data_IF_444499044665
#
_entry.id   IF_444499044665
#
_cell.length_a   1.000
_cell.length_b   1.000
_cell.length_c   1.000
_cell.angle_alpha   90.00
_cell.angle_beta   90.00
_cell.angle_gamma   90.00
#
_symmetry.space_group_name_H-M   'P 1'
#
loop_
_entity.id
_entity.type
_entity.pdbx_description
1 polymer ?
#
# COMPACT_ATOMS: atom_id res chain seq x y z
N UNK A 1 47.72 36.99 -10.10
CA UNK A 1 48.91 35.86 -10.25
C UNK A 1 49.99 37.05 -11.11
N UNK A 2 51.40 36.71 -11.14
CA UNK A 2 52.10 37.60 -12.13
C UNK A 2 52.58 36.86 -12.96
N UNK A 3 52.96 37.82 -14.22
CA UNK A 3 53.02 37.21 -15.45
C UNK A 3 54.56 36.80 -15.72
N UNK A 4 54.71 36.09 -16.53
CA UNK A 4 56.20 35.69 -16.89
C UNK A 4 57.19 36.57 -16.71
N UNK A 5 56.84 37.34 -17.62
CA UNK A 5 57.30 39.00 -18.04
C UNK A 5 57.67 39.48 -16.68
N UNK A 6 57.24 39.81 -16.07
CA UNK A 6 56.99 40.49 -14.56
C UNK A 6 57.89 39.56 -13.87
N UNK A 7 57.77 38.19 -13.27
CA UNK A 7 59.01 37.59 -12.32
C UNK A 7 60.33 37.80 -13.12
N UNK A 8 60.61 37.48 -14.24
CA UNK A 8 61.84 37.31 -14.88
C UNK A 8 62.35 38.78 -15.22
N UNK A 9 61.07 39.84 -15.04
CA UNK A 9 62.21 41.84 -14.54
C UNK A 9 62.37 41.26 -13.64
N UNK A 10 61.55 41.47 -12.35
CA UNK A 10 61.80 41.18 -10.72
C UNK A 10 63.25 40.37 -10.18
N UNK A 11 63.54 38.82 -11.05
CA UNK A 11 64.36 38.38 -10.87
C UNK A 11 65.52 39.23 -11.22
N UNK A 12 66.05 39.83 -12.60
CA UNK A 12 66.66 40.54 -13.02
C UNK A 12 67.25 41.33 -12.08
N UNK A 13 66.32 42.23 -11.90
CA UNK A 13 66.02 43.52 -11.14
C UNK A 13 67.08 43.27 -9.80
N UNK A 14 66.72 42.26 -8.86
CA UNK A 14 66.93 41.33 -7.89
C UNK A 14 68.48 41.32 -8.13
N UNK A 15 69.24 40.42 -9.02
CA UNK A 15 70.39 40.34 -9.46
C UNK A 15 70.93 41.44 -9.58
N UNK A 16 70.35 42.46 -10.24
CA UNK A 16 71.33 43.97 -10.84
C UNK A 16 71.44 44.52 -9.05
N UNK A 17 70.33 44.43 -8.53
CA UNK A 17 70.73 44.99 -6.88
C UNK A 17 71.20 44.51 -6.05
N UNK A 18 72.17 43.55 -6.37
CA UNK A 18 72.88 42.56 -5.54
C UNK A 18 72.51 41.79 -4.53
N UNK A 19 71.20 41.40 -5.01
CA UNK A 19 70.62 40.30 -3.95
C UNK A 19 70.09 40.88 -2.65
N UNK A 20 69.63 42.16 -2.95
CA UNK A 20 68.93 42.89 -2.21
C UNK A 20 67.57 43.19 -2.48
N UNK A 21 67.10 41.95 -1.64
CA UNK A 21 65.58 41.88 -1.48
C UNK A 21 64.39 43.00 -1.16
N UNK A 22 64.72 43.94 -0.18
CA UNK A 22 64.11 45.05 -0.29
C UNK A 22 63.56 46.06 -1.09
N UNK A 23 65.05 46.42 -1.67
CA UNK A 23 65.82 47.49 -2.61
C UNK A 23 64.51 47.05 -4.04
N UNK A 24 64.11 46.11 -4.35
CA UNK A 24 63.51 45.68 -5.47
C UNK A 24 62.58 45.42 -5.36
N UNK A 25 61.94 45.29 -4.40
CA UNK A 25 60.33 45.15 -3.89
C UNK A 25 59.78 46.95 -3.60
N UNK A 26 60.73 47.51 -2.96
CA UNK A 26 60.49 49.35 -3.01
C UNK A 26 60.44 49.81 -4.34
N UNK A 27 60.90 49.11 -5.19
CA UNK A 27 61.35 49.73 -6.75
C UNK A 27 60.14 49.22 -7.42
N UNK A 28 59.85 48.06 -7.41
CA UNK A 28 59.05 47.25 -8.39
C UNK A 28 57.51 47.79 -7.87
N UNK A 29 57.19 47.80 -6.34
CA UNK A 29 55.70 47.89 -5.55
C UNK A 29 55.01 46.01 -5.67
N UNK A 30 55.97 45.32 -6.09
CA UNK A 30 55.57 43.68 -6.28
C UNK A 30 57.19 43.23 -6.15
N UNK A 31 57.15 41.86 -6.03
CA UNK A 31 56.62 40.96 -5.28
C UNK A 31 56.18 40.67 -4.01
N UNK A 32 56.16 39.85 -3.30
CA UNK A 32 56.21 39.30 -1.82
C UNK A 32 57.39 38.62 -1.81
N UNK A 33 58.26 39.16 -0.59
CA UNK A 33 59.49 38.39 -0.29
C UNK A 33 60.25 36.94 -0.22
N UNK A 34 59.03 36.20 -0.27
CA UNK A 34 58.68 34.81 -0.65
C UNK A 34 58.59 34.38 -1.77
N UNK A 35 57.68 35.14 -2.55
CA UNK A 35 57.93 34.81 -4.25
C UNK A 35 59.18 35.33 -5.06
N UNK A 36 59.73 36.11 -4.43
CA UNK A 36 60.82 37.03 -5.17
C UNK A 36 62.03 35.59 -4.74
N UNK A 37 62.36 35.04 -3.29
CA UNK A 37 62.99 33.78 -3.00
C UNK A 37 62.96 32.80 -4.49
N UNK A 38 61.71 32.46 -4.51
CA UNK A 38 61.43 30.92 -5.16
C UNK A 38 61.59 31.29 -6.21
N UNK A 39 61.50 32.79 -7.23
CA UNK A 39 61.40 32.90 -8.46
C UNK A 39 63.24 32.91 -8.96
N UNK A 40 63.68 33.42 -7.84
CA UNK A 40 65.35 33.58 -7.91
C UNK A 40 66.10 32.03 -8.15
N UNK A 41 65.82 31.21 -7.03
CA UNK A 41 65.52 29.78 -6.73
C UNK A 41 65.45 28.67 -7.86
N UNK A 42 64.60 28.64 -8.74
CA UNK A 42 64.00 28.48 -10.04
C UNK A 42 65.09 28.71 -10.78
N UNK A 43 65.15 30.13 -11.28
CA UNK A 43 66.51 31.14 -12.00
C UNK A 43 67.73 30.56 -11.91
N UNK A 44 68.43 30.05 -10.90
CA UNK A 44 69.50 30.00 -10.49
C UNK A 44 69.69 28.23 -10.91
N UNK A 45 68.45 27.70 -10.95
CA UNK A 45 69.01 26.44 -11.17
C UNK A 45 68.33 25.79 -13.05
N UNK A 46 67.93 26.78 -13.76
CA UNK A 46 67.31 26.57 -15.01
C UNK A 46 67.89 27.65 -15.87
N UNK A 47 68.00 28.68 -15.67
CA UNK A 47 68.59 29.96 -16.51
C UNK A 47 67.27 30.56 -16.55
N UNK A 48 66.04 29.92 -16.51
CA UNK A 48 64.87 30.41 -16.86
C UNK A 48 63.99 30.49 -15.84
N UNK A 49 62.92 31.03 -15.86
CA UNK A 49 61.13 30.93 -15.13
C UNK A 49 60.34 30.21 -15.91
N UNK A 50 59.32 28.83 -14.98
CA UNK A 50 58.46 28.51 -15.71
C UNK A 50 57.27 29.88 -16.31
N UNK A 51 57.22 29.44 -17.43
CA UNK A 51 55.35 30.54 -17.90
C UNK A 51 54.54 29.82 -17.05
N UNK A 52 53.86 28.74 -16.59
CA UNK A 52 52.50 28.39 -16.05
C UNK A 52 52.77 27.47 -15.02
N UNK A 53 51.90 27.42 -13.75
CA UNK A 53 52.00 26.38 -12.64
C UNK A 53 52.18 24.99 -13.65
N UNK A 54 53.64 24.53 -13.37
CA UNK A 54 53.98 22.98 -14.09
C UNK A 54 53.85 21.97 -12.22
N UNK A 55 52.32 21.22 -12.32
CA UNK A 55 52.48 20.54 -11.21
C UNK A 55 53.56 19.81 -10.82
N UNK A 56 54.16 19.78 -9.70
CA UNK A 56 55.08 19.10 -8.95
C UNK A 56 55.30 17.38 -9.85
N UNK A 57 56.72 17.02 -9.90
CA UNK A 57 56.93 15.51 -10.22
C UNK A 57 56.30 14.69 -9.90
N UNK A 58 55.78 13.39 -10.74
CA UNK A 58 54.87 12.92 -11.02
C UNK A 58 54.86 12.30 -9.35
N UNK A 59 53.88 11.78 -8.28
CA UNK A 59 54.30 11.00 -7.17
C UNK A 59 54.36 9.67 -7.06
N UNK A 60 54.37 9.20 -8.25
CA UNK A 60 54.70 7.57 -8.68
C UNK A 60 55.75 7.64 -9.56
N UNK A 61 56.58 6.81 -9.65
CA UNK A 61 57.56 6.45 -11.30
C UNK A 61 56.71 5.75 -12.01
N UNK A 62 57.40 5.82 -13.44
CA UNK A 62 56.70 4.78 -14.16
C UNK A 62 56.78 3.89 -14.04
N UNK A 63 58.10 2.82 -13.27
CA UNK A 63 57.85 1.75 -12.80
C UNK A 63 57.42 1.09 -11.90
N UNK A 64 57.05 2.36 -11.06
CA UNK A 64 55.48 1.59 -10.52
C UNK A 64 54.71 1.67 -10.31
N UNK A 65 54.66 2.32 -11.53
CA UNK A 65 52.99 2.11 -12.49
C UNK A 65 53.05 0.71 -12.92
N UNK A 66 54.09 0.89 -13.72
CA UNK A 66 54.21 -1.02 -14.70
C UNK A 66 54.00 -1.80 -13.56
N UNK A 67 54.35 -1.59 -12.09
CA UNK A 67 54.80 -3.20 -11.57
C UNK A 67 53.42 -3.22 -10.90
N UNK A 68 52.63 -2.10 -10.53
CA UNK A 68 51.41 -2.53 -9.85
C UNK A 68 50.22 -3.11 -11.00
N UNK A 69 50.32 -2.83 -12.23
CA UNK A 69 49.66 -3.07 -13.36
C UNK A 69 50.29 -4.59 -13.47
N UNK A 70 51.56 -4.84 -13.64
CA UNK A 70 51.70 -6.61 -13.97
C UNK A 70 51.32 -7.20 -12.77
N UNK A 71 51.21 -6.75 -11.57
CA UNK A 71 50.57 -7.28 -10.44
C UNK A 71 49.52 -7.77 -10.91
N UNK A 72 48.42 -6.59 -10.93
CA UNK A 72 47.23 -6.82 -11.01
C UNK A 72 46.64 -7.52 -11.99
N UNK A 73 47.27 -7.81 -13.27
CA UNK A 73 47.36 -8.96 -14.51
C UNK A 73 47.45 -10.05 -13.67
N UNK A 74 48.69 -10.60 -12.65
CA UNK A 74 48.96 -11.92 -12.63
C UNK A 74 48.46 -12.59 -11.63
N UNK A 75 47.36 -11.25 -10.67
CA UNK A 75 46.45 -11.93 -9.70
C UNK A 75 45.05 -11.95 -9.47
N UNK A 76 44.54 -12.37 -10.25
CA UNK A 76 43.00 -12.61 -10.71
C UNK A 76 42.61 -10.98 -11.10
N UNK A 77 43.41 -10.66 -11.02
CA UNK A 77 42.35 -8.72 -10.90
C UNK A 77 41.73 -8.31 -10.65
N UNK A 78 42.47 -8.38 -9.12
CA UNK A 78 41.62 -8.30 -7.88
C UNK A 78 42.56 -6.88 -7.14
N UNK A 79 42.08 -5.56 -7.40
CA UNK A 79 42.47 -4.27 -6.89
C UNK A 79 42.80 -4.34 -5.89
N UNK A 80 42.02 -4.95 -4.69
CA UNK A 80 42.50 -5.08 -3.23
C UNK A 80 43.38 -5.67 -3.03
N UNK A 81 43.87 -7.05 -3.71
CA UNK A 81 45.24 -7.74 -3.31
C UNK A 81 46.07 -7.26 -3.73
N UNK A 82 46.11 -6.15 -4.56
CA UNK A 82 47.36 -5.66 -5.60
C UNK A 82 47.79 -4.66 -4.32
N UNK A 83 46.70 -3.81 -3.99
CA UNK A 83 46.66 -2.58 -2.74
C UNK A 83 47.43 -3.39 -1.68
N UNK A 84 46.79 -4.24 -1.41
CA UNK A 84 47.49 -4.92 -0.05
C UNK A 84 49.02 -5.52 0.02
N UNK A 85 49.41 -5.80 -1.00
CA UNK A 85 50.61 -6.54 -1.59
C UNK A 85 51.91 -5.24 -1.69
N UNK A 86 51.48 -4.37 -2.49
CA UNK A 86 52.06 -3.49 -2.90
C UNK A 86 52.10 -1.86 -1.68
N UNK A 87 51.07 -2.02 -0.96
CA UNK A 87 50.53 -0.61 0.02
C UNK A 87 50.83 0.86 -0.59
N UNK A 88 50.86 0.61 -1.75
CA UNK A 88 50.48 2.13 -2.75
C UNK A 88 50.31 1.05 -4.38
N UNK A 89 49.47 2.20 -5.35
CA UNK A 89 48.88 3.53 -5.02
C UNK A 89 47.43 3.59 -4.21
N UNK A 90 46.71 4.31 -4.29
CA UNK A 90 45.19 4.40 -3.96
C UNK A 90 43.94 3.42 -5.40
N UNK A 91 43.10 3.35 -5.35
CA UNK A 91 42.25 2.33 -5.87
C UNK A 91 41.91 3.28 -7.46
N UNK A 92 41.66 4.29 -6.65
CA UNK A 92 41.41 5.46 -8.07
C UNK A 92 42.83 5.57 -8.78
N UNK A 93 43.88 5.83 -8.23
CA UNK A 93 45.26 5.44 -9.20
C UNK A 93 45.36 4.46 -9.86
N UNK A 94 45.08 3.32 -9.18
CA UNK A 94 45.57 2.10 -9.64
C UNK A 94 44.32 1.68 -11.11
N UNK A 95 42.92 2.24 -10.95
CA UNK A 95 42.16 2.01 -12.21
C UNK A 95 42.52 3.25 -12.63
N UNK A 96 43.10 4.49 -13.10
CA UNK A 96 43.54 4.84 -13.98
C UNK A 96 44.32 4.64 -15.21
N UNK A 97 45.50 3.85 -14.25
CA UNK A 97 46.39 3.22 -14.64
C UNK A 97 46.06 1.93 -15.53
N UNK A 98 45.29 1.39 -14.90
CA UNK A 98 44.52 -0.27 -15.67
C UNK A 98 44.37 0.59 -16.63
N UNK A 99 43.25 1.98 -17.01
CA UNK A 99 42.73 2.30 -18.26
C UNK A 99 43.46 2.47 -18.92
N UNK A 100 44.96 3.23 -18.80
CA UNK A 100 45.93 4.04 -19.93
C UNK A 100 46.62 2.73 -20.64
N UNK A 101 47.09 1.73 -19.15
CA UNK A 101 47.99 0.75 -19.78
C UNK A 101 47.18 -0.37 -20.59
N UNK A 102 46.37 -0.70 -19.85
CA UNK A 102 45.04 -1.84 -20.46
C UNK A 102 43.78 -1.79 -20.93
N UNK A 103 43.41 -0.62 -22.12
CA UNK A 103 42.08 -0.45 -22.41
C UNK A 103 41.29 -1.30 -22.91
N UNK A 104 42.01 -2.84 -23.22
CA UNK A 104 40.97 -4.20 -23.92
C UNK A 104 40.66 -4.53 -22.53
N UNK A 105 41.14 -4.54 -21.27
CA UNK A 105 40.40 -4.83 -20.17
C UNK A 105 39.06 -4.16 -19.53
N UNK A 106 38.89 -2.42 -19.88
CA UNK A 106 37.69 -2.53 -20.20
C UNK A 106 36.59 -2.72 -20.45
N UNK A 107 36.76 -3.18 -22.01
CA UNK A 107 35.98 -3.86 -23.04
C UNK A 107 35.60 -5.25 -22.57
N UNK A 108 35.89 -5.75 -21.71
CA UNK A 108 35.92 -7.08 -20.87
C UNK A 108 34.76 -7.03 -19.74
N UNK A 109 35.27 -6.29 -19.01
CA UNK A 109 34.51 -5.63 -17.88
C UNK A 109 33.21 -5.33 -18.18
N UNK A 110 32.97 -4.40 -19.41
CA UNK A 110 31.75 -4.34 -19.67
C UNK A 110 31.02 -5.50 -20.79
N UNK A 111 31.07 -6.66 -19.40
CA UNK A 111 29.80 -7.44 -19.98
C UNK A 111 28.56 -6.98 -19.09
N UNK A 112 28.70 -5.65 -18.87
CA UNK A 112 27.38 -5.23 -18.44
C UNK A 112 26.62 -4.36 -19.40
N UNK A 113 25.93 -5.26 -20.18
CA UNK A 113 24.40 -5.06 -21.09
C UNK A 113 24.95 -4.35 -22.09
N UNK A 114 25.60 -4.59 -22.96
CA UNK A 114 25.30 -4.18 -24.41
C UNK A 114 24.27 -4.72 -25.08
N UNK A 115 23.28 -3.60 -24.98
CA UNK A 115 21.57 -3.78 -25.57
C UNK A 115 20.73 -3.70 -24.39
N UNK A 116 20.55 -2.55 -24.00
CA UNK A 116 19.51 -1.57 -23.28
C UNK A 116 19.04 -0.90 -24.84
N UNK A 117 18.48 -1.15 -25.98
CA UNK A 117 18.20 -0.72 -26.60
C UNK A 117 16.71 -0.23 -25.62
N UNK A 118 16.10 1.23 -25.92
CA UNK A 118 15.16 1.35 -25.24
C UNK A 118 13.48 0.98 -25.97
N UNK A 119 13.01 -0.32 -25.44
CA UNK A 119 12.17 -0.94 -26.11
C UNK A 119 10.90 0.36 -26.23
N UNK A 120 10.39 0.10 -27.34
CA UNK A 120 8.95 1.60 -27.08
C UNK A 120 7.98 0.53 -26.04
N UNK A 121 7.17 1.33 -25.44
CA UNK A 121 6.17 1.21 -24.57
C UNK A 121 5.28 0.19 -24.68
N UNK A 122 4.89 -0.14 -26.32
CA UNK A 122 4.12 -1.11 -26.96
C UNK A 122 4.71 -1.99 -26.64
N UNK A 123 6.24 -2.18 -27.02
CA UNK A 123 6.77 -3.63 -26.96
C UNK A 123 6.74 -4.11 -25.71
N UNK A 124 7.13 -2.99 -24.73
CA UNK A 124 6.87 -3.45 -23.37
C UNK A 124 5.48 -4.37 -22.77
N UNK A 125 4.54 -3.29 -23.16
CA UNK A 125 3.28 -3.75 -22.82
C UNK A 125 2.74 -5.36 -23.22
N UNK A 126 3.04 -5.58 -24.79
CA UNK A 126 3.05 -6.95 -25.54
C UNK A 126 3.87 -7.73 -24.57
N UNK A 127 5.29 -7.45 -24.40
CA UNK A 127 5.55 -8.71 -23.89
C UNK A 127 5.55 -8.86 -22.52
N UNK A 128 4.78 -7.93 -21.54
CA UNK A 128 3.87 -8.27 -20.19
C UNK A 128 2.77 -9.30 -20.78
N UNK A 129 2.11 -8.74 -21.59
CA UNK A 129 0.35 -9.10 -22.04
C UNK A 129 1.14 -11.07 -21.96
N UNK A 130 2.00 -11.19 -22.95
CA UNK A 130 2.38 -12.46 -23.45
C UNK A 130 3.01 -12.96 -22.04
N UNK A 131 3.82 -12.05 -21.44
CA UNK A 131 4.34 -12.79 -19.79
C UNK A 131 2.90 -13.53 -19.27
N UNK A 132 1.82 -12.39 -18.99
CA UNK A 132 0.67 -13.19 -18.22
C UNK A 132 0.12 -13.76 -18.85
N UNK A 133 -0.29 -14.30 -20.34
CA UNK A 133 -1.11 -15.03 -21.25
C UNK A 133 -0.07 -16.50 -21.61
N UNK A 134 1.16 -16.36 -21.13
CA UNK A 134 2.05 -17.50 -21.25
C UNK A 134 1.68 -19.16 -20.87
N UNK A 135 1.62 -20.29 -22.00
CA UNK A 135 1.53 -21.47 -21.32
C UNK A 135 3.09 -22.02 -21.40
N UNK A 136 3.89 -20.97 -22.07
CA UNK A 136 5.38 -21.59 -22.15
C UNK A 136 6.42 -21.09 -20.58
N UNK A 137 7.77 -21.21 -20.98
CA UNK A 137 7.80 -20.87 -19.61
C UNK A 137 8.53 -19.06 -19.96
N UNK A 138 8.71 -18.56 -18.79
CA UNK A 138 9.10 -16.96 -19.17
C UNK A 138 10.72 -17.00 -19.65
N UNK A 139 11.53 -17.95 -20.05
CA UNK A 139 12.62 -18.09 -20.59
C UNK A 139 12.36 -17.67 -22.21
N UNK A 140 11.64 -18.61 -22.98
CA UNK A 140 10.96 -18.91 -24.45
C UNK A 140 10.41 -17.38 -24.45
N UNK A 141 9.39 -16.73 -23.92
CA UNK A 141 9.33 -15.15 -24.04
C UNK A 141 9.92 -14.26 -23.73
N UNK A 142 11.06 -14.20 -22.93
CA UNK A 142 12.38 -13.72 -23.28
C UNK A 142 12.91 -13.55 -24.47
N UNK A 143 13.09 -14.77 -24.87
CA UNK A 143 13.73 -14.96 -25.87
C UNK A 143 13.33 -14.19 -27.15
N UNK A 144 11.92 -14.27 -27.21
CA UNK A 144 11.17 -14.39 -28.67
C UNK A 144 11.49 -12.64 -28.67
N UNK A 145 11.04 -11.84 -27.06
CA UNK A 145 11.56 -10.76 -27.24
C UNK A 145 12.61 -9.84 -27.04
N UNK A 146 13.37 -10.83 -27.25
CA UNK A 146 15.12 -10.49 -27.05
C UNK A 146 15.79 -9.82 -26.35
N UNK A 147 14.81 -10.02 -25.11
CA UNK A 147 15.05 -9.54 -23.51
C UNK A 147 15.83 -10.74 -22.34
N UNK A 148 15.93 -10.25 -21.19
CA UNK A 148 16.81 -10.92 -20.41
C UNK A 148 15.78 -11.15 -19.40
N UNK A 149 15.34 -12.50 -19.04
CA UNK A 149 14.04 -12.95 -18.11
C UNK A 149 13.89 -11.69 -16.88
N UNK A 150 14.91 -11.58 -16.51
CA UNK A 150 15.08 -10.33 -15.41
C UNK A 150 14.28 -9.07 -15.57
N UNK A 151 14.64 -8.60 -16.45
CA UNK A 151 14.02 -7.88 -17.70
C UNK A 151 12.90 -7.93 -17.75
N UNK A 152 11.79 -8.94 -18.18
CA UNK A 152 10.83 -9.13 -18.92
C UNK A 152 10.22 -8.65 -16.91
N UNK A 153 10.34 -9.40 -15.95
CA UNK A 153 9.96 -9.25 -14.78
C UNK A 153 9.78 -7.88 -13.92
N UNK A 154 10.83 -7.09 -14.51
CA UNK A 154 10.94 -5.81 -14.14
C UNK A 154 9.66 -5.28 -15.11
N UNK A 155 9.87 -5.24 -15.89
CA UNK A 155 8.78 -4.96 -17.21
C UNK A 155 7.04 -4.79 -16.37
N UNK A 156 7.32 -5.98 -16.25
CA UNK A 156 5.74 -6.66 -15.15
C UNK A 156 5.49 -5.90 -13.92
N UNK A 157 6.76 -5.62 -13.05
CA UNK A 157 6.58 -4.73 -11.89
C UNK A 157 6.07 -3.37 -11.74
N UNK A 158 6.72 -3.26 -13.26
CA UNK A 158 6.60 -1.28 -13.24
C UNK A 158 5.29 -1.30 -14.05
N UNK A 159 4.77 -2.40 -14.73
CA UNK A 159 3.38 -2.01 -15.49
C UNK A 159 2.37 -2.10 -14.20
N UNK A 160 2.18 -4.10 -13.72
CA UNK A 160 0.83 -3.76 -12.70
C UNK A 160 1.49 -3.77 -11.42
N UNK A 161 2.43 -3.37 -10.68
CA UNK A 161 3.19 -3.29 -9.55
C UNK A 161 3.76 -4.59 -9.06
N UNK A 162 4.62 -4.45 -8.32
CA UNK A 162 5.50 -4.86 -7.49
C UNK A 162 4.84 -6.21 -6.66
N UNK A 163 3.94 -7.37 -7.42
CA UNK A 163 3.46 -8.57 -6.93
C UNK A 163 4.02 -8.91 -5.92
N UNK A 164 3.99 -9.25 -4.78
CA UNK A 164 4.97 -9.32 -3.49
C UNK A 164 5.19 -10.95 -3.87
N UNK A 165 6.53 -10.60 -3.67
CA UNK A 165 7.44 -12.13 -4.81
C UNK A 165 6.92 -13.06 -3.37
N UNK A 166 6.13 -14.08 -4.07
CA UNK A 166 6.21 -15.08 -3.30
C UNK A 166 7.01 -15.61 -2.19
N UNK A 167 7.51 -15.31 -1.58
CA UNK A 167 8.50 -15.35 -0.19
C UNK A 167 8.80 -16.72 -0.26
N UNK A 168 9.93 -17.53 -1.52
CA UNK A 168 11.29 -18.52 -0.74
C UNK A 168 11.38 -18.74 0.36
N UNK A 169 11.14 -18.09 1.19
CA UNK A 169 11.27 -18.48 2.31
C UNK A 169 10.27 -19.49 2.87
N UNK A 170 11.24 -20.85 3.15
CA UNK A 170 10.02 -21.73 3.81
C UNK A 170 9.54 -21.26 5.01
N UNK A 171 7.90 -21.59 4.40
CA UNK A 171 7.08 -20.99 4.98
C UNK A 171 7.29 -21.25 6.98
N UNK A 172 7.47 -20.34 7.90
CA UNK A 172 7.92 -20.60 9.42
C UNK A 172 6.70 -21.18 9.26
N UNK A 173 6.81 -22.15 10.12
CA UNK A 173 5.47 -22.58 10.84
C UNK A 173 3.75 -22.25 10.93
N UNK A 174 2.81 -22.78 10.66
CA UNK A 174 1.31 -22.12 10.56
C UNK A 174 1.19 -20.85 11.45
N UNK A 175 0.39 -20.06 11.63
CA UNK A 175 0.16 -18.86 12.73
C UNK A 175 0.05 -19.81 14.16
N UNK A 176 0.66 -19.45 14.94
CA UNK A 176 0.15 -20.25 16.56
C UNK A 176 -0.84 -20.69 16.76
N UNK A 177 -1.02 -21.89 16.72
CA UNK A 177 -2.52 -22.47 16.83
C UNK A 177 -3.81 -21.61 17.89
N UNK A 178 -3.09 -20.93 18.97
CA UNK A 178 -3.86 -19.60 19.70
C UNK A 178 -4.80 -18.67 18.33
N UNK A 179 -3.85 -18.22 17.13
CA UNK A 179 -4.92 -17.70 16.43
C UNK A 179 -6.11 -17.74 15.51
N UNK A 180 -5.96 -19.31 15.48
CA UNK A 180 -6.61 -20.06 14.55
C UNK A 180 -7.39 -20.53 15.26
N UNK A 181 -7.41 -20.84 17.03
CA UNK A 181 -9.20 -21.28 17.31
C UNK A 181 -9.40 -20.05 18.23
N UNK A 182 -8.57 -18.30 18.10
CA UNK A 182 -9.26 -17.16 18.25
C UNK A 182 -10.37 -17.00 17.22
N UNK A 183 -9.79 -16.93 15.87
CA UNK A 183 -10.29 -17.06 14.64
C UNK A 183 -12.05 -17.96 14.35
N UNK A 184 -11.06 -19.06 14.93
CA UNK A 184 -12.73 -19.95 15.28
C UNK A 184 -13.48 -19.91 16.12
N UNK A 185 -13.37 -19.33 17.17
CA UNK A 185 -14.43 -18.79 18.29
C UNK A 185 -14.88 -17.51 17.99
N UNK A 186 -14.43 -16.16 16.96
CA UNK A 186 -15.13 -15.39 16.48
C UNK A 186 -16.62 -15.90 15.09
N UNK A 187 -15.67 -16.77 14.54
CA UNK A 187 -16.85 -17.38 13.66
C UNK A 187 -17.95 -18.21 13.94
N UNK A 188 -17.51 -19.05 15.22
CA UNK A 188 -18.43 -19.39 15.54
C UNK A 188 -19.37 -18.27 16.91
N UNK A 189 -18.74 -17.77 17.56
CA UNK A 189 -19.82 -16.59 18.03
C UNK A 189 -20.64 -15.53 16.72
N UNK A 190 -20.47 -15.32 15.47
CA UNK A 190 -20.96 -14.98 14.25
C UNK A 190 -21.97 -15.62 13.99
N UNK A 191 -21.33 -16.88 13.99
CA UNK A 191 -22.48 -17.51 13.08
C UNK A 191 -24.01 -18.08 14.29
N UNK A 192 -23.44 -17.70 15.77
CA UNK A 192 -25.01 -18.01 16.94
C UNK A 192 -25.26 -16.65 16.78
N UNK A 193 -24.58 -15.43 16.41
CA UNK A 193 -25.47 -13.89 16.35
C UNK A 193 -26.09 -14.01 15.35
N UNK A 194 -25.97 -14.27 13.94
CA UNK A 194 -26.25 -14.60 12.77
C UNK A 194 -27.58 -15.05 13.26
N UNK A 195 -27.85 -16.58 13.67
CA UNK A 195 -28.87 -17.41 13.80
C UNK A 195 -29.99 -16.94 15.01
N UNK A 196 -29.17 -15.80 16.05
CA UNK A 196 -30.06 -14.91 16.93
C UNK A 196 -30.75 -14.02 16.00
N UNK A 197 -30.22 -13.40 15.16
CA UNK A 197 -30.60 -11.79 14.48
C UNK A 197 -31.68 -12.72 13.62
N UNK A 198 -31.54 -13.46 12.66
CA UNK A 198 -32.78 -14.47 11.86
C UNK A 198 -33.91 -14.55 12.75
N UNK A 199 -33.61 -15.51 13.88
CA UNK A 199 -34.54 -15.43 14.68
C UNK A 199 -35.40 -14.66 15.18
N UNK A 200 -35.33 -13.35 15.45
CA UNK A 200 -35.57 -11.83 16.32
C UNK A 200 -36.23 -11.66 14.66
N UNK A 201 -35.90 -11.56 13.72
CA UNK A 201 -36.19 -10.99 12.29
C UNK A 201 -37.18 -11.68 11.97
N UNK A 202 -37.59 -13.20 12.04
CA UNK A 202 -38.83 -13.67 11.49
C UNK A 202 -39.70 -13.97 12.70
N UNK A 203 -39.47 -13.41 14.40
CA UNK A 203 -40.22 -13.13 14.96
C UNK A 203 -41.20 -11.79 14.26
N UNK A 204 -40.64 -10.73 14.42
CA UNK A 204 -40.70 -9.16 13.89
C UNK A 204 -41.65 -9.24 12.75
N UNK A 205 -41.44 -10.52 11.29
CA UNK A 205 -42.01 -10.43 10.53
C UNK A 205 -43.36 -11.25 10.83
N UNK A 206 -43.41 -11.99 11.60
CA UNK A 206 -44.39 -12.54 11.40
C UNK A 206 -45.53 -12.23 12.40
N UNK A 207 -44.99 -11.26 13.27
CA UNK A 207 -45.99 -10.56 14.42
C UNK A 207 -46.33 -9.54 13.54
N UNK A 208 -45.84 -8.68 12.47
CA UNK A 208 -46.44 -8.11 11.33
C UNK A 208 -47.05 -8.38 10.63
N UNK A 209 -47.48 -10.07 10.15
CA UNK A 209 -48.23 -10.47 9.06
C UNK A 209 -49.02 -10.51 9.56
N UNK A 210 -49.04 -11.06 11.13
CA UNK A 210 -50.51 -11.89 12.13
C UNK A 210 -51.04 -10.62 12.82
N UNK A 211 -50.17 -10.15 13.69
CA UNK A 211 -50.91 -8.70 14.85
C UNK A 211 -51.46 -7.56 14.17
N UNK A 212 -50.68 -7.03 13.41
CA UNK A 212 -51.35 -5.75 12.20
C UNK A 212 -51.69 -4.36 13.28
N UNK A 213 -50.83 -4.58 14.15
CA UNK A 213 -51.27 -3.34 14.99
C UNK A 213 -50.42 -2.17 14.07
N UNK A 214 -50.92 -1.05 13.43
CA UNK A 214 -49.86 -0.34 12.53
C UNK A 214 -48.60 0.21 13.17
N UNK A 215 -48.09 -0.16 14.63
CA UNK A 215 -47.31 0.54 15.22
C UNK A 215 -46.18 0.12 15.60
N UNK A 216 -44.57 0.04 15.08
CA UNK A 216 -43.64 -1.07 14.87
C UNK A 216 -43.47 -2.01 16.27
N UNK A 217 -44.40 -3.46 16.32
CA UNK A 217 -44.34 -4.44 16.96
C UNK A 217 -43.22 -4.82 18.27
N UNK A 218 -42.92 -4.52 18.76
CA UNK A 218 -42.20 -4.81 20.00
C UNK A 218 -42.48 -5.93 20.45
N UNK A 219 -41.75 -7.16 20.24
CA UNK A 219 -42.03 -8.70 21.10
C UNK A 219 -42.51 -8.79 22.02
N UNK A 220 -41.57 -8.14 23.24
CA UNK A 220 -41.84 -7.71 24.90
C UNK A 220 -43.35 -7.19 24.71
N UNK A 221 -43.83 -6.29 24.07
CA UNK A 221 -45.36 -5.83 24.54
C UNK A 221 -46.53 -6.38 24.29
N UNK A 222 -46.02 -7.56 23.43
CA UNK A 222 -47.24 -8.67 23.31
C UNK A 222 -47.77 -9.68 24.30
N UNK A 223 -49.27 -9.28 24.10
CA UNK A 223 -49.74 -10.51 25.22
C UNK A 223 -49.24 -11.76 25.25
N UNK A 224 -49.53 -12.58 26.09
CA UNK A 224 -49.49 -13.83 25.95
C UNK A 224 -50.03 -15.03 25.29
N UNK A 225 -51.21 -14.47 25.14
CA UNK A 225 -52.38 -14.94 23.88
C UNK A 225 -51.22 -14.56 22.16
N UNK A 226 -50.85 -13.43 21.67
CA UNK A 226 -50.21 -13.29 20.35
C UNK A 226 -49.06 -14.05 20.38
N UNK A 227 -48.03 -13.81 21.61
CA UNK A 227 -47.13 -14.50 22.07
C UNK A 227 -46.79 -16.25 21.38
N UNK A 228 -48.37 -16.69 22.17
CA UNK A 228 -48.13 -18.35 21.49
C UNK A 228 -48.82 -18.49 19.85
N UNK A 229 -49.54 -17.67 19.85
CA UNK A 229 -49.94 -17.52 18.40
C UNK A 229 -48.77 -17.43 17.34
N UNK A 230 -47.48 -16.65 17.92
CA UNK A 230 -46.39 -16.45 16.56
C UNK A 230 -45.40 -17.99 17.12
N UNK A 231 -45.67 -18.59 18.35
CA UNK A 231 -44.99 -19.55 18.45
C UNK A 231 -45.71 -20.92 17.93
N UNK A 232 -46.87 -21.11 17.75
CA UNK A 232 -47.58 -22.23 16.86
C UNK A 232 -47.23 -21.82 15.40
N UNK A 233 -46.74 -20.34 14.85
CA UNK A 233 -46.91 -20.37 13.79
C UNK A 233 -44.78 -20.51 13.48
N UNK A 234 -43.86 -20.37 14.25
CA UNK A 234 -42.91 -20.63 13.88
C UNK A 234 -41.96 -21.90 14.37
N UNK A 235 -42.85 -22.87 15.37
CA UNK A 235 -42.01 -23.99 15.65
C UNK A 235 -42.18 -24.69 14.72
N UNK A 236 -42.37 -24.88 13.48
CA UNK A 236 -41.65 -25.90 12.32
C UNK A 236 -39.91 -25.03 11.74
N UNK A 237 -39.72 -24.35 11.84
CA UNK A 237 -38.60 -23.44 11.25
C UNK A 237 -37.71 -23.73 12.51
N UNK A 238 -38.31 -23.06 14.39
CA UNK A 238 -37.08 -23.09 15.05
C UNK A 238 -37.66 -23.84 16.02
N UNK A 239 -36.45 -23.85 17.40
CA UNK A 239 -36.43 -25.10 18.33
C UNK A 239 -37.50 -24.19 18.89
N UNK A 240 -38.24 -24.97 20.48
CA UNK A 240 -39.56 -24.20 20.99
C UNK A 240 -38.69 -23.62 21.96
N UNK A 241 -37.37 -23.77 22.61
CA UNK A 241 -37.21 -23.50 23.81
C UNK A 241 -36.21 -22.22 23.42
N UNK A 242 -35.77 -22.06 22.35
CA UNK A 242 -35.02 -20.66 21.86
C UNK A 242 -36.58 -19.73 21.17
N UNK A 243 -37.49 -20.37 21.11
CA UNK A 243 -38.79 -19.40 20.75
C UNK A 243 -39.21 -18.72 21.74
N UNK A 244 -39.09 -19.67 22.99
CA UNK A 244 -39.20 -19.40 24.01
C UNK A 244 -38.79 -18.39 24.99
N UNK A 245 -37.52 -18.65 24.87
CA UNK A 245 -36.69 -17.09 25.57
C UNK A 245 -36.50 -15.89 24.76
N UNK A 246 -36.52 -15.98 23.46
CA UNK A 246 -36.50 -15.10 22.92
C UNK A 246 -37.96 -13.68 22.72
N UNK A 247 -39.15 -14.43 23.14
CA UNK A 247 -40.54 -14.07 23.38
C UNK A 247 -40.50 -13.36 25.07
N UNK A 248 -39.40 -14.20 26.07
CA UNK A 248 -39.85 -14.08 27.20
C UNK A 248 -41.08 -14.38 27.57
N UNK A 249 -41.43 -15.56 27.20
CA UNK A 249 -42.84 -16.38 27.64
C UNK A 249 -42.05 -17.63 28.47
N UNK A 250 -43.02 -18.04 29.67
CA UNK A 250 -42.70 -19.12 30.00
C UNK A 250 -43.42 -20.23 30.08
N UNK A 251 -43.00 -21.74 29.76
CA UNK A 251 -43.54 -22.76 29.23
C UNK A 251 -45.02 -23.45 29.79
N UNK A 252 -45.25 -23.04 31.20
CA UNK A 252 -46.90 -23.23 31.18
C UNK A 252 -47.77 -22.46 30.88
N UNK A 253 -47.20 -20.71 30.31
CA UNK A 253 -48.07 -20.03 29.96
C UNK A 253 -47.85 -20.18 28.18
N UNK A 254 -47.19 -20.79 27.66
CA UNK A 254 -47.03 -21.55 26.19
C UNK A 254 -48.15 -22.51 26.42
N UNK A 255 -48.08 -23.30 26.94
CA UNK A 255 -49.13 -24.94 26.82
C UNK A 255 -50.54 -24.05 27.06
N UNK A 256 -50.71 -23.25 28.00
CA UNK A 256 -51.93 -22.74 28.96
C UNK A 256 -53.07 -21.90 27.46
N UNK A 257 -51.82 -21.16 27.36
CA UNK A 257 -52.54 -20.19 25.73
C UNK A 257 -52.98 -21.03 24.63
N UNK A 258 -51.82 -22.03 24.25
CA UNK A 258 -51.90 -23.14 23.23
C UNK A 258 -53.40 -23.67 23.18
N UNK A 259 -53.56 -24.79 24.34
CA UNK A 259 -54.72 -25.17 24.65
C UNK A 259 -55.98 -24.70 24.79
N UNK A 260 -55.89 -23.08 24.84
CA UNK A 260 -56.82 -22.28 24.65
C UNK A 260 -57.35 -21.91 23.26
N UNK A 261 -56.25 -21.42 22.29
CA UNK A 261 -56.47 -21.45 21.35
C UNK A 261 -57.01 -22.64 20.17
N UNK A 262 -56.81 -23.59 21.03
CA UNK A 262 -57.43 -25.81 20.14
C UNK A 262 -58.79 -25.58 21.01
N UNK A 263 -58.92 -24.85 21.89
CA UNK A 263 -60.34 -25.38 22.16
C UNK A 263 -61.36 -23.94 21.68
N UNK A 264 -62.59 -24.72 21.05
CA UNK A 264 -63.41 -24.00 20.07
C UNK A 264 -63.82 -22.77 21.26
N UNK A 265 -64.40 -21.81 21.40
CA UNK A 265 -64.91 -20.80 21.92
C UNK A 265 -66.10 -20.98 22.54
N UNK A 266 -66.60 -21.60 24.35
CA UNK A 266 -67.54 -21.97 24.52
C UNK A 266 -68.75 -20.29 24.41
N UNK A 267 -68.00 -19.74 24.15
CA UNK A 267 -68.71 -18.07 23.98
C UNK A 267 -69.19 -17.31 22.52
N UNK A 268 -68.49 -18.38 21.35
CA UNK A 268 -68.14 -17.98 20.36
C UNK A 268 -70.05 -17.57 19.69
N UNK A 269 -70.77 -18.66 19.93
CA UNK A 269 -72.36 -17.95 20.36
C UNK A 269 -72.80 -16.82 20.77
N UNK A 270 -72.40 -16.59 22.02
CA UNK A 270 -73.06 -15.53 23.04
C UNK A 270 -71.72 -14.14 22.13
N UNK A 271 -70.86 -14.13 22.21
CA UNK A 271 -70.43 -13.28 20.99
C UNK A 271 -70.60 -12.83 19.59
N UNK A 272 -71.38 -13.83 18.73
CA UNK A 272 -71.63 -13.68 17.90
C UNK A 272 -73.20 -13.20 18.09
N UNK A 273 -73.75 -13.15 19.09
CA UNK A 273 -75.22 -12.24 19.26
C UNK A 273 -74.98 -11.06 19.84
N UNK A 274 -74.24 -10.94 20.58
CA UNK A 274 -73.49 -9.39 21.07
C UNK A 274 -73.03 -8.48 19.84
N UNK A 275 -72.19 -8.92 18.67
CA UNK A 275 -71.49 -8.15 17.69
C UNK A 275 -73.01 -8.42 17.06
N UNK A 276 -73.60 -9.24 16.75
CA UNK A 276 -74.86 -8.55 15.84
C UNK A 276 -76.28 -7.71 16.43
N UNK A 277 -76.14 -7.79 17.89
CA UNK A 277 -77.11 -6.79 18.37
C UNK A 277 -76.39 -5.54 18.64
N UNK A 278 -74.79 -5.78 18.49
CA UNK A 278 -74.66 -3.93 18.56
C UNK A 278 -74.48 -3.76 17.35
N UNK A 279 -74.63 -4.41 16.35
CA UNK A 279 -74.37 -3.84 14.97
C UNK A 279 -76.21 -3.31 14.26
N UNK A 280 -76.98 -4.12 15.23
CA UNK A 280 -78.50 -3.89 14.41
C UNK A 280 -78.54 -2.75 15.31
N UNK A 281 -78.26 -1.97 16.50
CA UNK A 281 -78.20 -1.28 17.19
C UNK A 281 -77.49 0.14 16.40
N UNK A 282 -76.71 -0.13 15.74
CA UNK A 282 -75.74 0.49 14.94
C UNK A 282 -76.89 1.39 13.97
N UNK A 283 -77.35 0.37 13.02
CA UNK A 283 -78.39 0.24 11.59
C UNK A 283 -79.27 1.47 12.02
N UNK A 284 -80.06 0.48 13.27
CA UNK A 284 -81.31 1.14 13.81
C UNK A 284 -80.82 2.56 14.35
N UNK A 285 -79.99 3.04 14.60
CA UNK A 285 -79.54 4.72 14.57
C UNK A 285 -79.69 5.32 13.39
N UNK A 286 -78.81 4.24 12.83
CA UNK A 286 -78.46 5.56 11.00
C UNK A 286 -79.76 5.87 10.53
N UNK A 287 -80.92 4.71 10.40
CA UNK A 287 -82.29 4.63 9.92
C UNK A 287 -83.11 5.99 10.53
N UNK A 288 -82.77 6.21 12.28
CA UNK A 288 -83.72 6.82 13.10
C UNK A 288 -82.80 8.65 12.50
N UNK A 289 -81.36 8.17 12.56
CA UNK A 289 -80.65 9.72 12.07
C UNK A 289 -81.68 10.25 10.57
N UNK A 290 -81.46 9.49 9.07
CA UNK A 290 -81.81 9.68 8.11
C UNK A 290 -83.34 10.34 8.20
N UNK A 291 -84.14 9.47 9.31
CA UNK A 291 -85.46 9.70 9.00
C UNK A 291 -85.90 11.04 9.72
N UNK A 292 -84.73 11.27 10.66
CA UNK A 292 -84.89 12.72 11.53
C UNK A 292 -84.33 14.10 10.42
N UNK A 293 -83.46 13.51 9.15
CA UNK A 293 -82.85 14.17 8.75
C UNK A 293 -84.14 14.55 7.32
N UNK A 294 -84.51 13.62 6.81
CA UNK A 294 -86.18 14.08 5.91
C UNK A 294 -87.18 14.33 6.47
N UNK A 295 -87.39 14.57 8.02
CA UNK A 295 -88.31 15.43 8.58
C UNK A 295 -87.86 16.91 8.71
N UNK A 296 -86.87 17.33 8.72
CA UNK A 296 -86.42 18.44 8.75
C UNK A 296 -86.47 18.85 7.37
N UNK A 297 -86.47 18.11 6.56
CA UNK A 297 -86.69 18.65 5.09
C UNK A 297 -88.00 19.09 4.47
N UNK A 298 -88.58 18.41 4.94
CA UNK A 298 -90.03 18.34 5.05
C UNK A 298 -90.79 19.73 5.47
N UNK A 299 -90.37 20.23 6.86
CA UNK A 299 -90.78 21.12 7.41
C UNK A 299 -90.30 22.45 6.93
N UNK A 300 -89.41 22.96 6.28
CA UNK A 300 -88.44 23.66 5.13
C UNK A 300 -89.32 24.08 4.11
N UNK A 301 -90.49 22.88 3.45
CA UNK A 301 -91.18 23.47 2.45
C UNK A 301 -92.52 23.74 2.27
N UNK A 302 -92.77 24.42 3.54
CA UNK A 302 -94.35 24.98 4.17
C UNK A 302 -94.39 26.01 4.82
N UNK A 303 -93.18 27.10 4.62
CA UNK A 303 -92.87 28.43 4.47
C UNK A 303 -92.67 29.09 3.46
N UNK A 304 -93.59 28.89 2.50
CA UNK A 304 -93.31 30.00 1.49
C UNK A 304 -95.19 30.00 0.65
#
# INVERSE_FOLDING_TARGET
MYSYEERLRAVRLYLKLGKRLGATIRQLGYPTKNSLKAWHREYEQCNDLRAGYVRSRPRYSAEQKKVAVDHYLSHDRCAAATLRALGYPSRETLAAWIEELCPEIRKRIVGRAVGRVPKSHKVKQAAVIELCTREQSARVVAEKTGVSRPTLYNWKNQLLGREVPASMKRKKKPAPDHERAELEQQVESLRRDIRQLQLEHDILKKANELIKKGMGVDPQLLSNREKTMLVDALKQTYALPELLAAMGLARSSCFYHRARLLVADRHAGARRVIADSSNSITVATDIAESARHWAGSRSSSRRR
#
